data_IF_423717106159
#
_entry.id   IF_423717106159
#
_cell.length_a   1.000
_cell.length_b   1.000
_cell.length_c   1.000
_cell.angle_alpha   90.00
_cell.angle_beta   90.00
_cell.angle_gamma   90.00
#
_symmetry.space_group_name_H-M   'P 1'
#
loop_
_entity.id
_entity.type
_entity.pdbx_description
1 polymer ?
#
# COMPACT_ATOMS: atom_id res chain seq x y z
N UNK A 1 3.07 25.43 -21.98
CA UNK A 1 2.92 23.72 -22.45
C UNK A 1 3.91 22.83 -21.95
N UNK A 2 5.32 23.56 -21.22
CA UNK A 2 6.25 22.40 -21.70
C UNK A 2 5.86 21.32 -20.30
N UNK A 3 5.13 22.18 -19.39
CA UNK A 3 4.68 21.42 -17.83
C UNK A 3 4.08 19.67 -18.29
N UNK A 4 3.22 19.37 -19.39
CA UNK A 4 2.70 18.27 -19.97
C UNK A 4 4.04 17.03 -20.17
N UNK A 5 5.20 17.68 -20.39
CA UNK A 5 5.58 17.10 -21.28
C UNK A 5 6.32 15.87 -19.58
N UNK A 6 6.67 17.13 -19.01
CA UNK A 6 7.18 16.27 -18.05
C UNK A 6 6.98 15.46 -16.66
N UNK A 7 5.26 15.02 -17.31
CA UNK A 7 4.20 14.70 -16.37
C UNK A 7 3.50 13.61 -17.49
N UNK A 8 4.70 13.38 -18.88
CA UNK A 8 4.06 12.12 -19.92
C UNK A 8 2.64 12.12 -19.68
N UNK A 9 1.88 13.21 -19.93
CA UNK A 9 0.60 13.64 -20.07
C UNK A 9 0.04 13.48 -21.45
N UNK A 10 -0.42 12.61 -22.34
CA UNK A 10 -1.21 12.67 -23.65
C UNK A 10 -2.35 12.92 -23.43
N UNK A 11 -2.84 14.22 -24.89
CA UNK A 11 -4.34 14.19 -24.92
C UNK A 11 -4.93 13.07 -25.34
N UNK A 12 -5.89 12.66 -25.32
CA UNK A 12 -6.77 11.54 -25.99
C UNK A 12 -7.29 12.18 -27.19
N UNK A 13 -7.64 11.01 -28.03
CA UNK A 13 -8.29 12.01 -29.19
C UNK A 13 -9.71 11.84 -29.20
N UNK A 14 -11.26 12.15 -29.55
CA UNK A 14 -12.36 11.97 -29.55
C UNK A 14 -12.29 10.41 -29.55
N UNK A 15 -11.78 9.49 -30.93
CA UNK A 15 -12.32 8.77 -31.13
C UNK A 15 -12.05 7.42 -30.24
N UNK A 16 -10.44 7.84 -29.70
CA UNK A 16 -10.20 7.12 -28.34
C UNK A 16 -10.68 7.23 -27.11
N UNK A 17 -11.48 8.07 -26.52
CA UNK A 17 -12.37 8.59 -26.01
C UNK A 17 -13.75 7.32 -25.83
N UNK A 18 -14.09 7.39 -27.31
CA UNK A 18 -15.38 6.29 -28.03
C UNK A 18 -15.32 5.37 -27.62
N UNK A 19 -13.88 4.75 -28.24
CA UNK A 19 -13.99 3.75 -27.97
C UNK A 19 -13.05 3.22 -26.90
N UNK A 20 -13.18 3.68 -25.95
CA UNK A 20 -12.56 3.46 -24.45
C UNK A 20 -14.01 3.12 -23.71
N UNK A 21 -14.95 4.16 -24.37
CA UNK A 21 -16.26 4.20 -23.56
C UNK A 21 -16.89 2.87 -23.62
N UNK A 22 -16.88 2.70 -25.17
CA UNK A 22 -17.94 1.38 -25.37
C UNK A 22 -16.70 0.07 -25.12
N UNK A 23 -15.78 -0.16 -24.90
CA UNK A 23 -15.41 -1.37 -24.14
C UNK A 23 -15.84 -1.37 -22.30
N UNK A 24 -16.68 -0.79 -22.05
CA UNK A 24 -17.54 -0.79 -20.79
C UNK A 24 -16.34 -1.37 -19.55
N UNK A 25 -15.43 -0.67 -19.78
CA UNK A 25 -13.98 -0.39 -19.12
C UNK A 25 -14.20 0.29 -17.98
N UNK A 26 -14.04 0.32 -16.98
CA UNK A 26 -14.74 1.36 -15.51
C UNK A 26 -13.93 2.63 -15.47
N UNK A 27 -13.68 3.52 -16.65
CA UNK A 27 -12.81 4.60 -16.17
C UNK A 27 -12.51 5.38 -15.41
N UNK A 28 -11.70 5.31 -14.49
CA UNK A 28 -11.40 6.23 -13.23
C UNK A 28 -10.81 7.10 -14.42
N UNK A 29 -11.56 8.52 -14.43
CA UNK A 29 -11.11 9.64 -15.14
C UNK A 29 -11.18 10.56 -13.61
N UNK A 30 -10.30 11.54 -13.34
CA UNK A 30 -10.19 12.29 -12.09
C UNK A 30 -9.48 13.52 -12.43
N UNK A 31 -10.28 14.41 -11.57
CA UNK A 31 -9.60 15.93 -11.80
C UNK A 31 -8.30 16.35 -11.41
N UNK A 32 -7.17 17.44 -12.23
CA UNK A 32 -6.21 17.33 -12.10
C UNK A 32 -5.45 18.81 -11.42
N UNK A 33 -4.64 18.64 -10.51
CA UNK A 33 -4.80 19.97 -9.39
C UNK A 33 -2.73 20.21 -9.96
N UNK A 34 -2.63 21.56 -9.37
CA UNK A 34 -1.51 21.76 -9.57
C UNK A 34 -0.79 22.19 -7.79
N UNK A 35 0.04 22.00 -7.75
CA UNK A 35 0.91 22.34 -6.01
C UNK A 35 2.04 23.53 -7.11
N UNK A 36 1.96 24.28 -6.02
CA UNK A 36 3.67 24.77 -6.06
C UNK A 36 4.52 24.43 -5.38
N UNK A 37 5.77 24.46 -6.63
CA UNK A 37 7.11 23.98 -5.83
C UNK A 37 7.68 25.01 -6.53
N UNK A 38 9.13 25.27 -5.56
CA UNK A 38 10.43 26.05 -5.87
C UNK A 38 10.79 26.17 -7.21
N UNK A 39 10.44 25.12 -7.90
CA UNK A 39 11.29 25.50 -9.43
C UNK A 39 9.88 24.63 -9.97
N UNK A 40 8.90 24.35 -9.90
CA UNK A 40 7.60 23.77 -10.80
C UNK A 40 6.20 24.08 -10.35
N UNK A 41 5.34 22.88 -11.05
CA UNK A 41 4.47 22.66 -10.26
C UNK A 41 4.15 21.03 -10.22
N UNK A 42 3.93 20.94 -8.86
CA UNK A 42 3.60 19.01 -8.77
C UNK A 42 1.92 19.17 -9.34
N UNK A 43 1.98 18.06 -10.01
CA UNK A 43 0.60 18.05 -10.27
C UNK A 43 0.09 16.38 -9.47
N UNK A 44 -0.85 16.61 -9.06
CA UNK A 44 -1.82 15.87 -8.06
C UNK A 44 -3.32 15.59 -8.76
N UNK A 45 -3.72 14.31 -8.39
CA UNK A 45 -5.31 13.91 -9.02
C UNK A 45 -5.84 13.88 -7.92
N UNK A 46 -7.35 13.64 -7.68
CA UNK A 46 -7.93 13.55 -6.78
C UNK A 46 -9.05 12.39 -7.29
N UNK A 47 -8.76 10.49 -7.11
CA UNK A 47 -9.49 9.73 -6.99
C UNK A 47 -10.82 9.99 -6.71
N UNK A 48 -11.56 11.36 -7.72
CA UNK A 48 -12.93 11.02 -6.83
C UNK A 48 -13.99 11.00 -7.68
N UNK A 49 -13.23 11.55 -9.33
CA UNK A 49 -15.28 11.70 -10.37
C UNK A 49 -14.49 10.82 -11.43
N UNK A 50 -14.85 9.86 -11.93
CA UNK A 50 -15.16 8.78 -12.73
C UNK A 50 -16.20 10.13 -13.82
N UNK A 51 -15.53 10.08 -14.62
CA UNK A 51 -15.68 11.47 -15.81
C UNK A 51 -16.95 11.17 -16.45
N UNK A 52 -16.97 9.76 -16.87
CA UNK A 52 -17.95 9.32 -17.58
C UNK A 52 -19.55 9.23 -16.63
N UNK A 53 -19.58 9.61 -15.53
CA UNK A 53 -20.92 9.79 -14.65
C UNK A 53 -21.80 11.02 -14.49
N UNK A 54 -22.27 11.32 -15.97
CA UNK A 54 -22.88 12.39 -16.14
C UNK A 54 -24.37 11.70 -16.28
N UNK A 55 -24.67 10.09 -16.46
CA UNK A 55 -25.99 9.05 -16.78
C UNK A 55 -25.98 8.38 -15.55
N UNK A 56 -25.03 8.14 -14.38
CA UNK A 56 -25.14 7.03 -13.38
C UNK A 56 -25.28 8.42 -11.65
N UNK A 57 -26.19 7.53 -11.07
CA UNK A 57 -26.92 7.93 -9.78
C UNK A 57 -25.52 8.39 -9.30
N UNK A 58 -25.54 9.32 -8.16
CA UNK A 58 -24.30 9.42 -7.23
C UNK A 58 -23.64 7.87 -6.45
N UNK A 59 -24.95 7.79 -6.16
CA UNK A 59 -24.49 6.40 -4.89
C UNK A 59 -23.96 4.93 -5.96
N UNK A 60 -24.02 4.67 -7.49
CA UNK A 60 -23.65 3.83 -8.13
C UNK A 60 -22.15 4.39 -8.83
N UNK A 61 -21.71 5.71 -8.23
CA UNK A 61 -20.49 6.17 -8.23
C UNK A 61 -19.84 5.91 -7.02
N UNK A 62 -20.16 6.19 -6.49
CA UNK A 62 -19.66 5.77 -4.53
C UNK A 62 -19.09 4.43 -4.61
N UNK A 63 -20.09 3.35 -4.68
CA UNK A 63 -20.07 1.81 -5.23
C UNK A 63 -19.23 1.70 -5.88
N UNK A 64 -18.40 1.98 -6.83
CA UNK A 64 -17.45 1.82 -8.14
C UNK A 64 -16.29 1.94 -7.40
N UNK A 65 -15.95 3.42 -6.78
CA UNK A 65 -14.97 4.13 -6.62
C UNK A 65 -14.57 3.02 -5.33
N UNK A 66 -15.46 3.04 -4.15
CA UNK A 66 -15.35 1.78 -3.02
C UNK A 66 -14.88 0.37 -3.70
N UNK A 67 -15.87 -0.29 -4.39
CA UNK A 67 -14.85 -1.66 -5.04
C UNK A 67 -13.57 -1.30 -6.28
N UNK A 68 -12.86 -0.25 -6.70
CA UNK A 68 -11.63 -0.34 -6.48
C UNK A 68 -10.65 -0.17 -5.97
N UNK A 69 -11.15 0.66 -4.71
CA UNK A 69 -9.83 0.96 -3.68
C UNK A 69 -10.20 -0.23 -2.91
N UNK A 70 -11.44 -1.19 -2.85
CA UNK A 70 -11.14 -2.17 -2.15
C UNK A 70 -10.10 -3.36 -2.53
N UNK A 71 -10.38 -3.65 -3.85
CA UNK A 71 -9.26 -4.21 -4.85
C UNK A 71 -7.60 -3.85 -4.52
N UNK A 72 -7.73 -2.97 -4.44
CA UNK A 72 -6.51 -2.21 -4.33
C UNK A 72 -5.90 -2.06 -2.71
N UNK A 73 -6.93 -2.26 -2.08
CA UNK A 73 -6.63 -2.81 -0.56
C UNK A 73 -6.34 -4.27 -0.06
N UNK A 74 -6.78 -5.13 -0.78
CA UNK A 74 -6.89 -6.94 -0.70
C UNK A 74 -5.55 -7.02 -1.37
N UNK A 75 -5.06 -6.35 -2.54
CA UNK A 75 -3.58 -6.81 -3.10
C UNK A 75 -2.87 -5.91 -2.30
N UNK A 76 -3.00 -4.93 -1.74
CA UNK A 76 -1.61 -4.52 -1.05
C UNK A 76 -1.59 -5.13 0.48
N UNK A 77 -2.78 -5.57 0.95
CA UNK A 77 -2.85 -6.77 2.02
C UNK A 77 -2.30 -7.97 1.88
N UNK A 78 -1.98 -8.49 0.35
CA UNK A 78 -1.53 -9.84 0.23
C UNK A 78 -0.14 -9.31 0.21
N UNK A 79 0.33 -8.41 -1.01
CA UNK A 79 1.80 -8.18 -1.01
C UNK A 79 2.43 -7.67 0.20
N UNK A 80 1.68 -7.38 1.59
CA UNK A 80 2.48 -7.37 2.69
C UNK A 80 2.46 -8.90 3.36
N UNK A 81 1.60 -9.92 2.81
CA UNK A 81 1.61 -11.10 3.93
C UNK A 81 2.75 -11.90 2.83
N UNK A 82 3.15 -11.67 1.86
CA UNK A 82 3.91 -12.55 0.79
C UNK A 82 5.51 -11.74 1.38
N UNK A 83 5.17 -10.55 1.46
CA UNK A 83 6.57 -9.74 2.08
C UNK A 83 7.14 -10.83 3.38
N UNK A 84 6.17 -11.10 4.22
CA UNK A 84 6.59 -11.49 5.78
C UNK A 84 6.83 -12.66 5.68
N UNK A 85 6.17 -13.65 4.36
CA UNK A 85 6.87 -15.18 4.41
C UNK A 85 8.15 -14.93 3.48
N UNK A 86 8.15 -14.13 2.82
CA UNK A 86 9.72 -14.22 1.62
C UNK A 86 10.61 -12.30 1.85
N UNK A 87 11.14 -12.23 3.15
CA UNK A 87 11.57 -11.28 3.34
C UNK A 87 12.62 -10.37 2.39
N UNK A 88 13.18 -11.86 1.66
CA UNK A 88 14.39 -11.44 0.84
C UNK A 88 13.77 -10.59 -1.15
N UNK A 89 12.50 -10.50 -0.75
CA UNK A 89 11.78 -9.91 -2.03
C UNK A 89 12.35 -8.60 -1.91
N UNK A 90 12.35 -8.06 -0.54
CA UNK A 90 12.50 -6.29 -0.03
C UNK A 90 13.65 -5.83 -0.04
N UNK A 91 14.83 -6.55 0.30
CA UNK A 91 15.84 -6.67 0.60
C UNK A 91 16.07 -5.88 2.15
N UNK A 92 16.78 -4.59 1.69
CA UNK A 92 17.08 -2.97 2.91
C UNK A 92 16.10 -2.24 2.81
N UNK A 93 14.62 -2.61 2.05
CA UNK A 93 13.73 -1.48 2.32
C UNK A 93 13.17 -1.38 3.79
N UNK A 94 12.91 -0.27 4.31
CA UNK A 94 12.27 0.16 5.78
C UNK A 94 11.37 0.68 5.33
N UNK A 95 10.05 0.69 6.17
CA UNK A 95 8.14 0.62 6.00
C UNK A 95 7.92 1.60 7.23
N UNK A 96 8.86 1.84 7.92
CA UNK A 96 8.43 2.90 9.05
C UNK A 96 9.82 3.10 9.60
N UNK A 97 9.35 4.47 10.97
CA UNK A 97 10.57 4.46 11.68
C UNK A 97 11.35 3.69 12.23
N UNK A 98 10.32 2.36 13.18
CA UNK A 98 10.63 1.73 13.64
C UNK A 98 11.62 0.57 12.90
N UNK A 99 11.70 0.48 11.41
CA UNK A 99 12.33 -0.54 11.15
C UNK A 99 13.97 0.06 10.62
N UNK A 100 13.72 1.15 10.50
CA UNK A 100 15.32 2.32 10.74
C UNK A 100 15.65 2.19 11.60
N UNK A 101 15.13 2.78 12.89
CA UNK A 101 15.47 2.56 14.50
C UNK A 101 16.39 0.99 14.45
N UNK A 102 15.58 -0.06 13.97
CA UNK A 102 15.72 -1.50 14.21
C UNK A 102 17.18 -1.78 13.45
N UNK A 103 17.36 -1.70 12.57
CA UNK A 103 18.15 -2.12 11.40
C UNK A 103 19.51 -1.25 11.59
N UNK A 104 19.32 0.13 12.18
CA UNK A 104 20.61 0.85 12.87
C UNK A 104 21.11 0.02 14.64
N UNK A 105 19.60 -0.28 15.33
CA UNK A 105 20.11 -0.47 16.46
C UNK A 105 21.12 -1.69 16.26
N UNK A 106 20.81 -2.34 15.26
CA UNK A 106 21.26 -4.03 14.90
C UNK A 106 22.74 -3.52 14.37
N UNK A 107 23.07 -2.39 13.32
CA UNK A 107 24.62 -2.27 13.09
C UNK A 107 25.33 -1.19 14.52
N UNK A 108 24.60 -0.41 14.86
CA UNK A 108 25.75 0.00 16.20
C UNK A 108 25.93 -1.15 17.19
N UNK A 109 25.10 -2.08 17.60
CA UNK A 109 25.14 -3.46 18.36
C UNK A 109 26.68 -4.36 18.35
N UNK A 110 26.52 -4.79 16.61
CA UNK A 110 27.46 -5.34 16.23
C UNK A 110 29.09 -4.66 15.85
N UNK A 111 28.74 -3.08 15.76
CA UNK A 111 30.09 -2.38 15.77
C UNK A 111 30.22 -2.80 17.21
N UNK A 112 29.66 -2.50 18.66
CA UNK A 112 30.28 -2.13 19.81
C UNK A 112 30.70 -3.28 20.30
N UNK A 113 30.53 -4.91 19.93
CA UNK A 113 30.43 -6.01 20.21
C UNK A 113 32.08 -6.10 19.46
N UNK A 114 32.39 -5.72 18.30
CA UNK A 114 33.93 -6.45 17.79
C UNK A 114 35.03 -6.21 18.78
N UNK A 115 35.03 -5.34 20.12
CA UNK A 115 35.74 -4.95 20.44
C UNK A 115 36.62 -4.20 20.13
N UNK A 116 37.11 -3.79 18.91
CA UNK A 116 37.55 -2.90 18.25
C UNK A 116 37.94 -1.48 18.65
N UNK A 117 38.01 -0.55 17.82
CA UNK A 117 38.11 0.69 17.95
C UNK A 117 37.22 1.16 17.16
N UNK A 118 36.02 2.08 17.27
CA UNK A 118 34.92 2.70 16.98
C UNK A 118 35.61 3.14 15.46
N UNK A 119 35.54 2.53 14.18
CA UNK A 119 35.34 2.85 12.82
C UNK A 119 34.98 4.15 12.37
N UNK A 120 35.55 4.71 11.28
CA UNK A 120 35.37 5.91 10.37
C UNK A 120 33.88 5.32 9.48
N UNK A 121 33.10 6.16 9.94
CA UNK A 121 31.77 5.86 8.94
C UNK A 121 31.88 7.01 7.78
N UNK A 122 31.25 6.33 6.88
CA UNK A 122 30.99 7.18 5.60
C UNK A 122 29.49 6.93 5.34
N UNK A 123 28.39 7.72 4.82
CA UNK A 123 27.74 8.05 5.17
C UNK A 123 27.10 8.57 3.62
N UNK A 124 26.32 7.87 2.48
CA UNK A 124 25.38 8.68 1.32
C UNK A 124 24.17 9.03 1.78
N UNK A 125 23.72 10.07 1.19
CA UNK A 125 22.41 10.26 1.41
C UNK A 125 21.72 10.94 -0.07
N UNK A 126 20.84 10.31 -0.73
CA UNK A 126 20.55 10.07 -2.13
C UNK A 126 18.86 10.24 -1.95
N UNK A 127 18.47 11.25 -3.09
CA UNK A 127 16.71 11.37 -3.11
C UNK A 127 16.52 11.17 -4.44
N UNK A 128 15.53 10.04 -4.99
CA UNK A 128 15.16 9.76 -5.88
C UNK A 128 13.89 10.77 -6.42
N UNK A 129 14.38 11.56 -7.46
CA UNK A 129 13.77 12.33 -8.22
C UNK A 129 12.41 11.56 -8.90
N UNK A 130 11.28 12.54 -8.86
CA UNK A 130 10.03 11.83 -9.26
C UNK A 130 9.59 10.49 -9.49
N UNK A 131 9.80 9.77 -8.26
CA UNK A 131 9.55 8.19 -7.94
C UNK A 131 8.43 7.62 -8.48
N UNK A 132 6.97 8.57 -8.03
CA UNK A 132 5.91 8.26 -8.64
C UNK A 132 6.16 8.49 -10.62
N UNK A 133 6.41 9.38 -11.24
CA UNK A 133 6.31 9.59 -12.54
C UNK A 133 7.62 8.94 -13.12
N UNK A 134 7.94 7.76 -12.89
CA UNK A 134 8.77 7.34 -13.44
C UNK A 134 9.10 5.54 -12.95
N UNK A 135 7.93 5.37 -12.63
CA UNK A 135 7.51 3.85 -12.37
C UNK A 135 6.86 3.13 -13.65
N UNK A 136 7.99 1.96 -13.93
CA UNK A 136 7.72 1.90 -15.24
C UNK A 136 6.72 0.39 -15.28
N UNK A 137 5.70 0.61 -15.58
CA UNK A 137 4.37 -0.23 -15.39
C UNK A 137 4.68 -1.03 -15.78
N UNK A 138 5.09 -1.81 -16.95
CA UNK A 138 5.83 -3.26 -17.21
C UNK A 138 6.32 -3.98 -16.46
N UNK A 139 7.08 -3.49 -15.77
CA UNK A 139 8.07 -4.25 -14.65
C UNK A 139 7.20 -4.09 -13.91
N UNK A 140 6.82 -3.32 -12.53
CA UNK A 140 6.19 -3.24 -12.03
C UNK A 140 4.90 -4.49 -12.02
N UNK A 141 4.13 -5.00 -13.06
CA UNK A 141 3.05 -6.18 -13.24
C UNK A 141 4.19 -7.15 -13.42
N UNK A 142 5.17 -7.20 -14.11
CA UNK A 142 6.06 -8.22 -13.83
C UNK A 142 6.48 -8.55 -12.23
N UNK A 143 6.72 -8.15 -11.66
CA UNK A 143 7.36 -7.54 -10.28
C UNK A 143 6.05 -8.37 -9.47
N UNK A 144 4.84 -7.63 -9.49
CA UNK A 144 3.80 -8.17 -8.92
C UNK A 144 3.75 -9.95 -9.18
N UNK A 145 3.71 -10.13 -10.67
CA UNK A 145 3.47 -11.40 -11.29
C UNK A 145 4.49 -12.38 -10.32
N UNK A 146 5.71 -11.87 -10.41
CA UNK A 146 6.70 -12.88 -10.13
C UNK A 146 6.78 -12.98 -8.55
N UNK A 147 5.95 -11.93 -7.64
CA UNK A 147 5.71 -12.63 -5.86
C UNK A 147 4.71 -12.76 -5.97
N UNK A 148 3.21 -12.99 -6.63
CA UNK A 148 2.13 -13.51 -6.58
C UNK A 148 2.03 -14.89 -7.03
N UNK A 149 2.95 -15.31 -8.16
CA UNK A 149 2.95 -16.53 -8.98
C UNK A 149 1.33 -16.70 -9.22
N UNK A 150 0.53 -16.36 -10.24
CA UNK A 150 -0.52 -16.96 -10.36
C UNK A 150 -0.91 -18.11 -10.70
N UNK A 151 -0.09 -18.80 -11.33
CA UNK A 151 0.03 -20.02 -11.80
C UNK A 151 0.11 -20.94 -10.74
N UNK A 152 -0.04 -20.56 -9.41
CA UNK A 152 0.04 -21.60 -7.94
C UNK A 152 -1.18 -21.14 -7.50
N UNK A 153 -2.37 -20.70 -8.45
CA UNK A 153 -3.25 -20.45 -7.87
C UNK A 153 -3.96 -20.62 -6.10
N UNK A 154 -3.39 -19.43 -5.53
CA UNK A 154 -3.20 -19.67 -3.84
C UNK A 154 -4.29 -18.99 -4.03
N UNK A 155 -5.33 -18.88 -2.90
CA UNK A 155 -6.11 -18.46 -2.53
C UNK A 155 -5.71 -17.94 -1.06
N UNK A 156 -5.74 -16.51 -1.19
CA UNK A 156 -5.99 -15.50 0.42
C UNK A 156 -6.80 -15.38 0.79
N UNK A 157 -7.17 -15.73 2.38
CA UNK A 157 -8.58 -14.98 2.98
C UNK A 157 -7.87 -13.95 3.99
N UNK A 158 -8.81 -12.92 3.76
CA UNK A 158 -8.32 -11.40 4.89
C UNK A 158 -9.78 -11.65 5.22
N UNK A 159 -9.24 -11.46 6.65
CA UNK A 159 -10.04 -11.11 7.87
C UNK A 159 -9.80 -10.06 7.97
N UNK A 160 -11.08 -9.15 8.62
CA UNK A 160 -11.02 -7.77 8.60
C UNK A 160 -11.93 -7.75 10.39
N UNK A 161 -10.77 -7.12 10.86
CA UNK A 161 -11.26 -6.54 12.05
C UNK A 161 -11.02 -5.04 12.59
N UNK A 162 -11.99 -4.64 13.37
CA UNK A 162 -11.57 -3.80 14.45
C UNK A 162 -10.85 -4.17 15.96
N UNK A 163 -9.70 -3.29 16.12
CA UNK A 163 -9.52 -3.49 17.37
C UNK A 163 -9.72 -1.90 18.41
N UNK A 164 -10.79 -2.08 19.49
CA UNK A 164 -10.82 -0.75 20.21
C UNK A 164 -10.55 -1.37 21.62
N UNK A 165 -9.89 0.12 21.67
CA UNK A 165 -8.87 0.17 23.05
C UNK A 165 -9.09 1.51 23.81
N UNK A 166 -9.00 1.37 25.02
CA UNK A 166 -9.05 2.63 26.10
C UNK A 166 -7.50 3.24 26.47
N UNK A 167 -7.51 4.19 25.58
CA UNK A 167 -6.06 4.88 25.88
C UNK A 167 -6.07 5.16 27.45
N UNK A 168 -4.58 5.93 27.92
CA UNK A 168 -4.04 6.31 28.68
C UNK A 168 -4.96 6.99 29.27
N UNK A 169 -5.46 8.09 28.99
CA UNK A 169 -5.99 9.19 28.83
C UNK A 169 -8.10 8.88 28.79
N UNK A 170 -8.20 7.69 28.46
CA UNK A 170 -9.87 7.20 28.97
C UNK A 170 -10.27 7.09 28.21
N UNK A 171 -9.98 7.77 26.69
CA UNK A 171 -10.57 7.70 25.39
C UNK A 171 -10.56 6.77 24.69
N UNK A 172 -11.93 5.89 23.64
CA UNK A 172 -11.78 5.12 23.43
C UNK A 172 -11.14 5.13 21.89
N UNK A 173 -10.29 4.07 21.39
CA UNK A 173 -9.37 3.86 19.75
C UNK A 173 -10.07 3.12 19.37
N UNK A 174 -10.63 3.11 17.81
CA UNK A 174 -11.03 2.57 17.34
C UNK A 174 -9.62 2.04 15.93
N UNK A 175 -9.14 0.94 15.71
CA UNK A 175 -8.37 0.70 14.45
C UNK A 175 -8.99 -0.31 13.98
N UNK A 176 -8.90 -0.32 12.28
CA UNK A 176 -9.05 -1.26 11.45
C UNK A 176 -8.06 -2.01 11.01
N UNK A 177 -7.91 -3.39 11.06
CA UNK A 177 -7.06 -4.05 10.63
C UNK A 177 -7.87 -5.02 9.56
N UNK A 178 -6.13 -5.68 9.25
CA UNK A 178 -6.80 -6.96 8.09
C UNK A 178 -6.07 -7.42 8.31
N UNK A 179 -5.87 -9.37 8.53
CA UNK A 179 -5.25 -10.19 8.68
C UNK A 179 -5.55 -10.89 7.29
N UNK A 180 -4.12 -11.78 6.89
CA UNK A 180 -4.17 -11.56 5.64
C UNK A 180 -3.48 -13.25 6.23
N UNK A 181 -3.79 -14.51 5.33
CA UNK A 181 -3.46 -15.54 5.60
C UNK A 181 -3.72 -16.29 3.97
N UNK A 182 -2.93 -17.80 4.04
CA UNK A 182 -2.90 -18.56 3.18
C UNK A 182 -4.47 -19.46 3.60
N UNK A 183 -4.63 -20.62 2.67
CA UNK A 183 -5.84 -21.76 3.42
C UNK A 183 -5.27 -22.37 4.11
N UNK A 184 -3.86 -22.69 4.57
CA UNK A 184 -3.14 -23.67 5.21
C UNK A 184 -3.11 -22.99 6.65
N UNK A 185 -2.64 -21.47 6.36
CA UNK A 185 -2.55 -20.84 7.74
C UNK A 185 -3.98 -19.63 8.21
N UNK A 186 -5.44 -20.49 7.57
CA UNK A 186 -6.06 -19.75 7.99
C UNK A 186 -6.85 -20.35 9.11
N UNK A 187 -6.99 -19.68 10.11
CA UNK A 187 -7.29 -19.60 11.22
C UNK A 187 -9.14 -19.62 11.63
N UNK A 188 -10.17 -20.11 11.03
CA UNK A 188 -11.66 -19.96 11.05
C UNK A 188 -11.96 -19.41 12.41
N UNK A 189 -11.83 -20.21 13.73
CA UNK A 189 -11.86 -19.90 15.07
C UNK A 189 -11.57 -18.51 15.38
N UNK A 190 -12.29 -17.55 16.30
CA UNK A 190 -11.59 -16.81 16.64
C UNK A 190 -10.87 -16.26 17.77
N UNK A 191 -11.53 -17.72 18.46
CA UNK A 191 -10.16 -17.86 20.11
C UNK A 191 -8.77 -17.97 19.87
N UNK A 192 -8.96 -19.00 18.73
CA UNK A 192 -7.23 -19.17 17.73
C UNK A 192 -6.69 -18.10 17.25
N UNK A 193 -7.48 -17.36 16.28
CA UNK A 193 -6.84 -16.69 15.37
C UNK A 193 -6.39 -14.87 16.99
N UNK A 194 -7.53 -14.92 18.18
CA UNK A 194 -7.10 -14.47 18.77
C UNK A 194 -5.74 -14.18 19.96
N UNK A 195 -5.90 -15.99 20.36
CA UNK A 195 -4.28 -16.40 20.83
C UNK A 195 -3.12 -15.90 19.95
N UNK A 196 -3.36 -16.33 18.93
CA UNK A 196 -2.18 -16.60 17.80
C UNK A 196 -1.54 -14.49 17.68
N UNK A 197 -2.67 -13.79 17.77
CA UNK A 197 -2.48 -12.07 17.39
C UNK A 197 -1.98 -11.30 18.95
N UNK A 198 -2.06 -12.52 20.04
CA UNK A 198 -2.13 -11.89 21.01
C UNK A 198 -0.08 -12.67 21.44
N UNK A 199 0.06 -13.42 20.69
CA UNK A 199 1.73 -13.95 20.66
C UNK A 199 2.70 -13.38 19.52
N UNK A 200 2.02 -12.68 18.55
CA UNK A 200 2.74 -12.22 17.43
C UNK A 200 2.49 -10.29 17.51
N UNK A 201 1.53 -9.78 18.50
CA UNK A 201 1.79 -8.24 18.42
C UNK A 201 1.10 -7.95 19.93
N UNK A 202 1.14 -6.43 20.19
CA UNK A 202 0.85 -5.80 21.17
C UNK A 202 -0.29 -6.18 21.82
N UNK A 203 -1.08 -6.86 21.14
CA UNK A 203 -2.42 -6.58 21.37
C UNK A 203 -2.94 -6.93 23.07
N UNK A 204 -3.07 -5.81 24.06
CA UNK A 204 -4.19 -6.39 25.33
C UNK A 204 -4.47 -4.94 25.64
N UNK A 205 -5.44 -4.90 26.58
CA UNK A 205 -6.80 -4.37 26.71
C UNK A 205 -7.40 -3.66 25.92
N UNK A 206 -7.88 -5.11 25.08
CA UNK A 206 -8.40 -4.41 23.40
C UNK A 206 -9.19 -5.26 23.20
N UNK A 207 -10.69 -4.85 23.08
CA UNK A 207 -11.95 -5.42 22.37
C UNK A 207 -11.70 -5.74 20.63
N UNK A 208 -12.05 -6.68 20.21
CA UNK A 208 -11.95 -7.80 18.98
C UNK A 208 -12.94 -7.69 18.36
N UNK A 209 -13.38 -7.10 17.34
CA UNK A 209 -14.61 -7.08 16.78
C UNK A 209 -14.65 -7.57 14.85
N UNK A 210 -15.29 -8.88 14.80
CA UNK A 210 -14.66 -9.09 13.57
C UNK A 210 -15.95 -8.21 12.61
N UNK A 211 -15.70 -7.83 11.32
CA UNK A 211 -16.17 -7.22 10.55
C UNK A 211 -17.32 -8.12 9.30
#
# INVERSE_FOLDING_TARGET
RNHFAKVKLRALSSEEIEAIRQKKTSLVASRLRFIPKTHGLRPIVKVTSVVEAQALSKESREKKIHHYNTQLKNLFSVLNYERTINTSIIGSSAFGKDDIYRSWKKFVTKVRESGAEIPHFYYVKTDVSRAYDTIPHKKLVEVISQILKPEKRTVYCIRRYAVIMITTSGKARKLYRRHVSTFEDFLPDMEQFLSHLQENTSLQNAIVVEQ
#
